data_IF_678601672523
#
_entry.id   IF_678601672523
#
_cell.length_a   1.000
_cell.length_b   1.000
_cell.length_c   1.000
_cell.angle_alpha   90.00
_cell.angle_beta   90.00
_cell.angle_gamma   90.00
#
_symmetry.space_group_name_H-M   'P 1'
#
loop_
_entity.id
_entity.type
_entity.pdbx_description
1 polymer ?
#
# COMPACT_ATOMS: atom_id res chain seq x y z
N UNK A 1 -38.36 -18.74 -4.87
CA UNK A 1 -38.03 -18.49 -6.43
C UNK A 1 -36.31 -18.04 -6.17
N UNK A 2 -35.46 -18.89 -6.09
CA UNK A 2 -34.16 -18.27 -6.19
C UNK A 2 -33.71 -17.52 -7.42
N UNK A 3 -32.72 -16.29 -7.16
CA UNK A 3 -32.48 -15.09 -8.11
C UNK A 3 -31.62 -16.14 -8.54
N UNK A 4 -31.15 -16.02 -10.03
CA UNK A 4 -30.25 -16.68 -10.86
C UNK A 4 -28.97 -15.01 -10.35
N UNK A 5 -27.98 -15.73 -10.08
CA UNK A 5 -26.94 -14.66 -10.04
C UNK A 5 -26.15 -14.76 -11.38
N UNK A 6 -26.50 -13.36 -12.14
CA UNK A 6 -25.89 -13.24 -13.63
C UNK A 6 -24.33 -13.80 -13.20
N UNK A 7 -23.98 -14.07 -14.48
CA UNK A 7 -22.49 -14.68 -14.71
C UNK A 7 -21.93 -13.32 -14.33
N UNK A 8 -20.63 -12.70 -13.01
CA UNK A 8 -19.57 -11.96 -13.41
C UNK A 8 -18.92 -11.79 -14.34
N UNK A 9 -19.38 -10.88 -15.22
CA UNK A 9 -18.08 -10.70 -16.42
C UNK A 9 -16.84 -10.80 -15.88
N UNK A 10 -15.74 -11.15 -16.75
CA UNK A 10 -14.26 -11.42 -15.86
C UNK A 10 -13.58 -10.24 -16.23
N UNK A 11 -13.60 -9.72 -15.30
CA UNK A 11 -12.74 -8.39 -14.89
C UNK A 11 -11.65 -7.86 -16.09
N UNK A 12 -11.36 -6.79 -16.55
CA UNK A 12 -10.16 -6.81 -17.67
C UNK A 12 -9.40 -7.44 -17.01
N UNK A 13 -8.57 -8.14 -18.09
CA UNK A 13 -7.33 -8.54 -17.78
C UNK A 13 -6.23 -7.62 -17.57
N UNK A 14 -5.82 -7.46 -16.63
CA UNK A 14 -4.64 -6.34 -16.09
C UNK A 14 -3.27 -6.90 -16.81
N UNK A 15 -3.15 -6.01 -17.54
CA UNK A 15 -1.49 -6.73 -18.25
C UNK A 15 -0.61 -6.14 -17.73
N UNK A 16 0.36 -7.02 -16.50
CA UNK A 16 1.36 -6.67 -16.26
C UNK A 16 2.70 -7.09 -16.46
N UNK A 17 3.61 -5.99 -16.96
CA UNK A 17 4.87 -6.31 -17.63
C UNK A 17 5.96 -7.27 -16.99
N UNK A 18 6.45 -7.79 -18.24
CA UNK A 18 7.72 -8.65 -17.58
C UNK A 18 8.75 -7.81 -16.41
N UNK A 19 8.82 -6.62 -16.58
CA UNK A 19 9.34 -5.85 -15.75
C UNK A 19 9.77 -5.54 -14.43
N UNK A 20 7.65 -5.58 -14.37
CA UNK A 20 7.36 -5.28 -12.96
C UNK A 20 7.10 -6.49 -12.45
N UNK A 21 6.81 -7.82 -13.22
CA UNK A 21 6.92 -9.23 -12.01
C UNK A 21 8.37 -9.11 -11.48
N UNK A 22 9.37 -9.13 -12.23
CA UNK A 22 11.05 -9.10 -11.77
C UNK A 22 10.88 -8.34 -10.80
N UNK A 23 10.30 -7.22 -10.89
CA UNK A 23 10.79 -6.14 -9.91
C UNK A 23 9.77 -6.22 -8.52
N UNK A 24 9.13 -6.69 -8.98
CA UNK A 24 8.11 -7.22 -7.56
C UNK A 24 8.82 -8.52 -6.65
N UNK A 25 9.15 -9.71 -7.56
CA UNK A 25 9.96 -10.39 -7.22
C UNK A 25 11.46 -10.49 -6.36
N UNK A 26 12.01 -9.67 -7.14
CA UNK A 26 13.05 -9.04 -6.57
C UNK A 26 13.25 -8.92 -4.76
N UNK A 27 11.96 -7.51 -4.64
CA UNK A 27 11.60 -7.00 -3.85
C UNK A 27 10.89 -8.07 -2.73
N UNK A 28 10.59 -9.11 -3.34
CA UNK A 28 9.47 -9.75 -2.28
C UNK A 28 10.61 -11.14 -1.92
N UNK A 29 11.37 -11.36 -2.79
CA UNK A 29 12.53 -12.93 -2.39
C UNK A 29 14.12 -12.54 -2.35
N UNK A 30 14.73 -11.44 -3.02
CA UNK A 30 16.08 -11.54 -2.88
C UNK A 30 16.76 -10.74 -1.66
N UNK A 31 15.51 -10.45 -0.67
CA UNK A 31 16.30 -10.13 0.56
C UNK A 31 16.51 -11.36 1.53
N UNK A 32 17.14 -11.67 2.51
CA UNK A 32 17.57 -12.86 3.50
C UNK A 32 16.73 -12.16 4.44
N UNK A 33 16.08 -13.04 4.92
CA UNK A 33 14.72 -12.78 5.95
C UNK A 33 14.95 -12.10 7.20
N UNK A 34 15.55 -10.44 7.23
CA UNK A 34 15.41 -9.53 8.40
C UNK A 34 15.83 -8.41 8.10
N UNK A 35 15.65 -7.15 7.81
CA UNK A 35 14.04 -6.63 8.26
C UNK A 35 13.30 -6.96 7.10
N UNK A 36 11.93 -7.08 6.78
CA UNK A 36 11.23 -7.34 6.12
C UNK A 36 11.48 -5.91 4.95
N UNK A 37 11.19 -6.11 3.77
CA UNK A 37 11.04 -5.14 2.53
C UNK A 37 10.05 -3.79 3.04
N UNK A 38 10.86 -2.55 2.64
CA UNK A 38 9.32 -1.45 3.17
C UNK A 38 9.84 -0.72 1.08
N UNK A 39 8.81 -0.46 0.57
CA UNK A 39 8.82 -0.94 -1.00
C UNK A 39 8.21 0.63 -1.14
N UNK A 40 8.78 2.02 -1.69
CA UNK A 40 8.19 3.32 -2.06
C UNK A 40 7.43 2.91 -3.40
N UNK A 41 6.35 3.21 -3.81
CA UNK A 41 6.11 3.63 -5.44
C UNK A 41 5.98 5.25 -5.98
N UNK A 42 6.91 4.92 -7.02
CA UNK A 42 6.92 6.78 -7.07
C UNK A 42 6.61 6.53 -8.37
N UNK A 43 6.26 7.86 -8.62
CA UNK A 43 6.54 8.45 -10.37
C UNK A 43 4.90 9.40 -10.64
N UNK A 44 4.86 9.48 -12.05
CA UNK A 44 3.93 10.85 -12.32
C UNK A 44 2.84 9.90 -12.19
N UNK A 45 2.00 11.31 -12.20
CA UNK A 45 -0.15 10.60 -12.75
C UNK A 45 -0.21 9.85 -13.50
N UNK A 46 -0.79 8.69 -13.36
CA UNK A 46 -1.29 8.02 -14.04
C UNK A 46 -0.33 6.94 -15.20
N UNK A 47 1.02 6.84 -14.47
CA UNK A 47 2.00 5.64 -14.80
C UNK A 47 1.84 4.74 -14.17
N UNK A 48 0.57 4.25 -13.33
CA UNK A 48 0.14 2.78 -13.42
C UNK A 48 0.71 2.41 -11.99
N UNK A 49 1.23 3.44 -10.97
CA UNK A 49 1.46 3.10 -9.40
C UNK A 49 1.09 2.03 -8.79
N UNK A 50 -0.46 2.43 -8.40
CA UNK A 50 -1.26 2.48 -7.82
C UNK A 50 -1.68 0.99 -8.12
N UNK A 51 -1.42 0.41 -9.44
CA UNK A 51 -1.74 -1.09 -10.30
C UNK A 51 -0.45 -1.71 -10.08
N UNK A 52 0.65 -1.13 -9.99
CA UNK A 52 2.49 -1.54 -9.25
C UNK A 52 2.12 -2.12 -7.85
N UNK A 53 1.79 -1.16 -7.09
CA UNK A 53 1.59 -1.45 -5.63
C UNK A 53 0.26 -2.19 -5.06
N UNK A 54 -0.55 -2.44 -6.05
CA UNK A 54 -1.60 -3.90 -5.88
C UNK A 54 -0.99 -5.03 -5.92
N UNK A 55 0.01 -4.58 -7.31
CA UNK A 55 0.75 -6.09 -7.73
C UNK A 55 1.58 -6.35 -6.76
N UNK A 56 2.60 -5.76 -6.31
CA UNK A 56 3.47 -5.95 -5.52
C UNK A 56 3.10 -6.21 -3.95
N UNK A 57 1.71 -5.78 -3.55
CA UNK A 57 1.20 -6.55 -2.16
C UNK A 57 0.65 -7.38 -2.25
N UNK A 58 0.06 -7.63 -3.27
CA UNK A 58 -0.15 -9.41 -3.91
C UNK A 58 1.05 -10.62 -3.54
N UNK A 59 2.10 -10.04 -4.51
CA UNK A 59 3.38 -10.57 -4.39
C UNK A 59 3.45 -10.61 -2.73
N UNK A 60 3.70 -9.96 -2.31
CA UNK A 60 4.31 -9.97 -0.75
C UNK A 60 3.46 -10.43 0.17
N UNK A 61 2.08 -10.64 0.08
CA UNK A 61 1.22 -11.66 0.57
C UNK A 61 1.21 -13.06 0.26
N UNK A 62 2.03 -13.67 -0.95
CA UNK A 62 2.26 -14.95 -1.03
C UNK A 62 3.46 -15.69 -0.19
N UNK A 63 4.29 -14.63 0.37
CA UNK A 63 5.25 -14.53 0.90
C UNK A 63 5.15 -14.33 2.69
N UNK A 64 4.40 -13.37 2.90
CA UNK A 64 4.07 -13.07 4.19
C UNK A 64 2.84 -13.39 5.05
N UNK A 65 2.41 -13.45 6.04
CA UNK A 65 1.06 -13.61 6.64
C UNK A 65 0.22 -12.05 6.52
N UNK A 66 0.90 -10.55 6.77
CA UNK A 66 0.28 -9.30 6.62
C UNK A 66 1.04 -8.67 6.02
N UNK A 67 0.50 -7.53 5.49
CA UNK A 67 1.51 -6.50 4.56
C UNK A 67 1.12 -5.14 5.11
N UNK A 68 2.24 -4.00 4.96
CA UNK A 68 1.67 -2.67 5.50
C UNK A 68 0.93 -2.27 4.46
N UNK A 69 0.31 -1.82 4.21
CA UNK A 69 -0.16 -0.66 2.64
C UNK A 69 -0.26 1.08 3.20
N UNK A 70 0.60 1.66 3.12
CA UNK A 70 0.69 2.96 3.32
C UNK A 70 0.77 3.87 1.84
N UNK A 71 -0.49 4.49 2.70
CA UNK A 71 -0.67 5.32 1.11
C UNK A 71 -1.34 7.02 2.04
N UNK A 72 -0.31 7.37 1.16
CA UNK A 72 0.31 9.38 1.23
C UNK A 72 -0.57 9.87 -0.15
N UNK A 73 -1.30 9.18 -1.30
CA UNK A 73 -2.43 10.02 -1.92
C UNK A 73 -3.14 10.71 -1.63
N UNK A 74 -3.61 11.18 -0.61
CA UNK A 74 -4.84 12.48 -0.56
C UNK A 74 -5.70 12.66 -2.18
N UNK A 75 -5.22 12.04 -2.83
CA UNK A 75 -5.88 12.67 -4.21
C UNK A 75 -7.22 11.69 -4.82
N UNK A 76 -5.91 10.34 -4.80
CA UNK A 76 -6.62 9.34 -5.53
C UNK A 76 -6.11 7.92 -4.24
N UNK A 77 -6.44 7.95 -3.17
CA UNK A 77 -6.06 7.26 -2.26
C UNK A 77 -7.11 5.65 -3.17
N UNK A 78 -5.99 4.33 -2.22
CA UNK A 78 -7.16 3.07 -2.88
C UNK A 78 -7.87 2.55 -1.70
N UNK A 79 -7.65 2.69 0.03
CA UNK A 79 -8.65 2.15 0.63
C UNK A 79 -8.93 3.37 1.52
N UNK A 80 -9.31 4.37 1.26
CA UNK A 80 -9.65 5.42 2.14
C UNK A 80 -10.45 6.36 1.29
N UNK A 81 -11.29 7.30 1.96
CA UNK A 81 -11.97 8.40 1.05
C UNK A 81 -10.66 9.72 0.34
N UNK A 82 -11.05 10.28 -0.36
CA UNK A 82 -10.03 11.48 -0.88
C UNK A 82 -10.23 12.09 0.43
N UNK A 83 -8.32 12.96 0.57
CA UNK A 83 -8.65 13.81 1.65
C UNK A 83 -8.03 12.84 2.51
N UNK A 84 -7.75 11.57 2.74
CA UNK A 84 -7.25 10.87 3.75
C UNK A 84 -5.62 10.59 3.44
N UNK A 85 -5.04 10.43 4.46
CA UNK A 85 -3.72 9.44 4.49
C UNK A 85 -4.17 8.03 5.41
N UNK A 86 -3.74 7.11 4.90
CA UNK A 86 -3.64 5.94 5.71
C UNK A 86 -2.54 4.76 6.03
N UNK A 87 -3.21 4.29 6.83
CA UNK A 87 -1.85 2.49 6.69
C UNK A 87 -2.81 1.85 7.07
N UNK A 88 -2.93 0.58 6.26
CA UNK A 88 -3.95 -0.51 5.93
C UNK A 88 -3.18 -1.43 6.34
N UNK A 89 -3.53 -2.66 7.06
CA UNK A 89 -3.05 -3.86 7.49
C UNK A 89 -3.51 -4.90 6.42
N UNK A 90 -3.21 -5.41 5.63
CA UNK A 90 -3.63 -6.56 4.27
C UNK A 90 -3.00 -8.52 4.71
N UNK A 91 -3.81 -8.68 5.16
CA UNK A 91 -3.87 -10.21 5.11
C UNK A 91 -4.27 -11.47 3.97
N UNK A 92 -5.38 -10.81 2.85
CA UNK A 92 -5.58 -11.34 1.71
C UNK A 92 -5.14 -10.66 0.84
N UNK A 93 -4.80 -11.76 -0.35
CA UNK A 93 -4.60 -11.42 -1.94
C UNK A 93 -6.07 -11.25 -2.21
N UNK A 94 -5.85 -9.70 -3.00
CA UNK A 94 -7.05 -9.22 -3.53
C UNK A 94 -6.78 -9.74 -5.30
N UNK A 95 -7.71 -10.05 -5.58
CA UNK A 95 -7.76 -10.89 -6.98
C UNK A 95 -7.79 -10.06 -7.89
N UNK A 96 -9.06 -8.98 -7.61
CA UNK A 96 -9.72 -7.67 -8.52
C UNK A 96 -8.21 -6.51 -8.44
N UNK A 97 -7.42 -7.12 -9.62
CA UNK A 97 -6.62 -5.59 -9.30
C UNK A 97 -7.01 -4.22 -9.88
N UNK A 98 -8.63 -3.97 -10.41
CA UNK A 98 -9.16 -3.16 -10.72
C UNK A 98 -10.02 -2.78 -9.81
N UNK A 99 -10.38 -3.10 -8.51
CA UNK A 99 -10.97 -3.07 -7.74
C UNK A 99 -10.35 -2.81 -5.93
N UNK A 100 -10.56 -1.34 -5.55
CA UNK A 100 -9.69 -1.43 -4.29
C UNK A 100 -10.84 -2.05 -3.21
N UNK A 101 -10.23 -2.79 -2.33
CA UNK A 101 -10.94 -3.95 -1.61
C UNK A 101 -11.37 -2.81 -0.41
N UNK A 102 -12.10 -2.02 -0.20
CA UNK A 102 -12.24 -1.42 1.41
C UNK A 102 -12.05 -1.75 2.48
N UNK A 103 -10.73 -1.94 3.23
CA UNK A 103 -10.40 -2.53 4.83
C UNK A 103 -10.36 -1.37 5.17
N UNK A 104 -10.99 -1.43 6.82
CA UNK A 104 -10.91 -0.72 7.50
C UNK A 104 -9.30 -0.19 7.98
N UNK A 105 -8.68 0.82 7.66
CA UNK A 105 -7.37 1.61 8.04
C UNK A 105 -7.16 0.82 9.44
N UNK A 106 -6.02 0.92 9.85
CA UNK A 106 -5.46 0.67 11.38
C UNK A 106 -5.44 2.06 11.91
N UNK A 107 -5.17 3.08 10.81
CA UNK A 107 -5.02 4.25 11.08
C UNK A 107 -5.34 4.93 9.92
N UNK A 108 -6.09 6.15 10.09
CA UNK A 108 -5.89 7.15 9.08
C UNK A 108 -6.63 8.65 9.84
N UNK A 109 -5.21 9.31 8.94
CA UNK A 109 -5.81 11.12 9.27
C UNK A 109 -6.16 11.75 8.29
N UNK A 110 -7.48 12.53 8.47
CA UNK A 110 -8.10 13.00 7.44
C UNK A 110 -7.35 14.69 7.57
N UNK A 111 -6.63 15.15 6.32
CA UNK A 111 -6.12 16.03 5.63
C UNK A 111 -6.60 16.87 5.74
N UNK A 112 -8.49 17.14 4.37
CA UNK A 112 -9.06 17.61 4.61
C UNK A 112 -8.87 18.44 3.28
N UNK A 113 -7.92 18.15 2.69
CA UNK A 113 -8.02 18.61 0.69
C UNK A 113 -7.50 17.29 -0.31
N UNK A 114 -7.95 17.08 -1.14
CA UNK A 114 -7.07 16.35 -2.08
C UNK A 114 -5.93 16.56 -2.39
N UNK A 115 -5.41 17.87 -2.46
CA UNK A 115 -3.55 18.34 -2.80
C UNK A 115 -2.90 18.52 -1.47
N UNK A 116 -1.76 17.62 -1.58
CA UNK A 116 -1.33 18.23 -0.18
C UNK A 116 -0.09 19.39 -0.32
N UNK A 117 -0.64 20.43 -1.71
CA UNK A 117 0.41 21.57 -1.82
C UNK A 117 -0.55 22.60 -1.01
N UNK A 118 -2.12 22.05 -0.43
CA UNK A 118 -2.41 23.17 0.71
C UNK A 118 -1.26 23.82 1.89
N UNK A 119 -0.78 22.41 2.19
CA UNK A 119 0.08 22.35 3.35
C UNK A 119 0.98 21.27 3.37
N UNK A 120 2.02 21.51 2.93
CA UNK A 120 3.21 20.43 2.59
C UNK A 120 3.53 19.85 4.10
N UNK A 121 3.68 20.57 5.15
CA UNK A 121 4.00 20.49 6.53
C UNK A 121 2.96 19.53 7.19
N UNK A 122 1.85 20.03 7.28
CA UNK A 122 0.65 18.93 7.82
C UNK A 122 1.27 17.81 7.00
N UNK A 123 0.98 17.67 6.11
CA UNK A 123 1.11 16.29 5.03
C UNK A 123 1.88 15.96 5.37
N UNK A 124 3.00 16.13 5.06
CA UNK A 124 4.21 15.36 5.88
C UNK A 124 4.28 14.80 7.58
N UNK A 125 3.99 15.73 8.36
CA UNK A 125 3.36 15.75 9.78
C UNK A 125 2.14 14.55 10.02
N UNK A 126 1.65 14.02 8.79
CA UNK A 126 1.01 12.98 8.98
C UNK A 126 1.47 11.65 8.15
N UNK A 127 2.44 12.02 7.24
CA UNK A 127 3.34 10.63 7.20
C UNK A 127 3.96 10.31 7.85
N UNK A 128 4.68 11.21 8.67
CA UNK A 128 5.52 10.91 9.96
C UNK A 128 4.62 10.18 10.65
N UNK A 129 3.53 10.53 11.13
CA UNK A 129 2.48 10.27 12.34
C UNK A 129 2.18 8.92 11.80
N UNK A 130 1.97 8.65 10.68
CA UNK A 130 1.26 7.06 10.44
C UNK A 130 2.61 6.29 10.13
N UNK A 131 3.84 6.37 10.06
CA UNK A 131 5.76 5.97 9.58
C UNK A 131 5.89 5.76 11.30
N UNK A 132 5.91 6.30 12.05
CA UNK A 132 5.71 6.08 13.58
C UNK A 132 5.35 5.61 14.08
N UNK A 133 4.06 5.11 13.82
CA UNK A 133 3.13 4.23 14.43
C UNK A 133 3.54 2.39 13.68
N UNK A 134 3.51 2.04 12.26
CA UNK A 134 4.15 1.45 11.86
C UNK A 134 5.45 1.15 12.14
N UNK A 135 6.30 1.57 12.69
CA UNK A 135 7.66 1.50 13.08
C UNK A 135 7.41 0.96 14.64
N UNK A 136 6.31 1.39 15.39
CA UNK A 136 6.18 0.97 17.57
C UNK A 136 5.17 0.58 16.93
N UNK A 137 4.86 -0.27 16.54
CA UNK A 137 3.98 -1.63 16.54
C UNK A 137 4.21 -2.79 15.54
N UNK A 138 4.90 -2.24 14.39
CA UNK A 138 5.67 -3.49 13.65
C UNK A 138 6.55 -3.81 13.45
N UNK A 139 7.62 -2.89 13.83
CA UNK A 139 9.46 -3.18 13.32
C UNK A 139 9.89 -3.38 15.00
N UNK A 140 9.49 -2.75 15.94
CA UNK A 140 9.82 -3.21 17.40
C UNK A 140 9.85 -5.12 17.58
N UNK A 141 11.44 -5.34 17.40
CA UNK A 141 11.61 -6.65 17.77
C UNK A 141 11.73 -6.52 19.22
N UNK A 142 11.33 -7.44 20.37
CA UNK A 142 11.14 -7.53 21.55
C UNK A 142 12.53 -8.52 21.30
N UNK A 143 13.52 -8.40 22.01
CA UNK A 143 14.34 -9.30 21.68
C UNK A 143 14.39 -10.11 23.34
N UNK A 144 13.26 -9.71 23.97
CA UNK A 144 13.62 -10.81 25.13
C UNK A 144 11.62 -11.79 25.24
N UNK A 145 10.73 -11.83 24.10
CA UNK A 145 9.91 -12.93 24.62
C UNK A 145 10.04 -14.08 23.22
N UNK A 146 10.18 -14.87 23.17
CA UNK A 146 10.09 -16.04 21.71
C UNK A 146 8.91 -15.72 20.57
N UNK A 147 9.20 -16.70 19.77
CA UNK A 147 9.92 -16.97 18.66
C UNK A 147 9.79 -15.39 17.66
N UNK A 148 10.88 -14.80 16.65
CA UNK A 148 11.07 -13.76 15.91
C UNK A 148 9.47 -13.31 15.40
N UNK A 149 9.07 -12.52 16.68
CA UNK A 149 8.65 -10.86 15.56
C UNK A 149 9.08 -10.94 14.23
N UNK A 150 8.53 -11.03 13.00
CA UNK A 150 9.13 -11.04 11.87
C UNK A 150 8.48 -9.63 11.58
N UNK A 151 9.48 -8.54 11.37
CA UNK A 151 8.69 -7.56 11.13
C UNK A 151 7.70 -7.62 9.95
N UNK A 152 6.80 -6.45 9.60
CA UNK A 152 5.76 -6.27 8.61
C UNK A 152 6.22 -5.95 7.56
N UNK A 153 6.36 -6.10 6.11
CA UNK A 153 6.57 -5.68 4.98
C UNK A 153 5.58 -4.36 5.05
N UNK A 154 6.23 -3.14 4.24
CA UNK A 154 5.45 -1.60 3.44
C UNK A 154 5.75 -1.30 2.16
N UNK A 155 4.36 -1.36 1.95
CA UNK A 155 4.12 -1.07 0.55
C UNK A 155 3.90 0.70 0.97
N UNK A 156 4.71 1.58 0.31
CA UNK A 156 4.36 3.15 0.29
C UNK A 156 3.66 3.30 -0.90
N UNK A 157 2.27 3.76 -1.34
CA UNK A 157 1.70 5.11 -2.22
C UNK A 157 1.98 6.00 -2.02
N UNK A 158 2.80 6.84 -3.14
CA UNK A 158 2.64 8.30 -3.30
C UNK A 158 2.06 8.73 -4.35
N UNK A 159 1.43 10.22 -3.94
CA UNK A 159 1.10 11.21 -4.78
C UNK A 159 2.03 11.10 -6.60
N UNK A 160 1.10 11.09 -7.60
CA UNK A 160 2.00 11.40 -8.84
C UNK A 160 2.63 12.55 -9.43
N UNK A 161 2.55 13.62 -8.41
CA UNK A 161 3.36 14.97 -8.85
C UNK A 161 4.36 14.92 -9.16
N UNK A 162 5.11 15.19 -10.17
CA UNK A 162 6.65 15.51 -11.17
C UNK A 162 6.22 16.75 -11.38
N UNK A 163 5.85 18.08 -10.82
CA UNK A 163 6.29 19.82 -11.35
C UNK A 163 5.47 20.17 -10.09
N UNK A 164 6.68 21.16 -10.05
CA UNK A 164 7.19 21.92 -8.60
C UNK A 164 5.87 22.53 -8.20
N UNK A 165 6.04 22.57 -6.30
CA UNK A 165 5.84 23.87 -5.76
C UNK A 165 6.18 25.25 -6.13
N UNK A 166 5.79 25.99 -7.01
CA UNK A 166 6.59 27.08 -6.89
C UNK A 166 6.20 28.17 -6.53
#
# INVERSE_FOLDING_TARGET
>A
MASRSEPENPSPNIYIPPEWSEAADCIAYDSVTSPPPIAIVCGAKNCGKSTFSRYLLNILLQRYKKVGYLDTDVGQPEFSPPGFLSLTVVDEVTPDLTIPHLKTPERCLFFGDVSSKRNPTTYLNYIFALYDYYQKEYCLFDKSASPAKVGLPLVVNTPGWVKDAN
#
